data_IF_667835825869
#
_entry.id   IF_667835825869
#
_cell.length_a   1.000
_cell.length_b   1.000
_cell.length_c   1.000
_cell.angle_alpha   90.00
_cell.angle_beta   90.00
_cell.angle_gamma   90.00
#
_symmetry.space_group_name_H-M   'P 1'
#
loop_
_entity.id
_entity.type
_entity.pdbx_description
1 polymer ?
#
# COMPACT_ATOMS: atom_id res chain seq x y z
N UNK A 1 6.01 11.53 21.61
CA UNK A 1 5.26 10.20 21.88
C UNK A 1 6.28 9.05 21.94
N UNK A 2 7.19 8.65 22.73
CA UNK A 2 8.10 7.62 22.34
C UNK A 2 8.36 6.51 23.42
N UNK A 3 8.52 5.31 23.45
CA UNK A 3 8.18 4.77 24.70
C UNK A 3 9.04 3.72 24.37
N UNK A 4 9.01 2.52 25.01
CA UNK A 4 10.10 1.63 24.96
C UNK A 4 9.99 0.95 23.59
N UNK A 5 8.96 0.45 23.09
CA UNK A 5 8.23 -0.09 22.33
C UNK A 5 7.79 0.47 21.05
N UNK A 6 7.53 1.87 20.83
CA UNK A 6 7.15 2.76 19.76
C UNK A 6 7.74 4.01 19.98
N UNK A 7 8.07 4.59 18.73
CA UNK A 7 8.47 5.74 18.31
C UNK A 7 7.88 6.04 17.36
N UNK A 8 7.62 7.59 17.66
CA UNK A 8 6.65 8.47 16.47
C UNK A 8 7.91 9.45 15.80
N UNK A 9 8.43 9.74 14.98
CA UNK A 9 8.75 10.28 14.54
C UNK A 9 8.27 11.21 13.05
N UNK A 10 9.09 12.53 13.24
CA UNK A 10 8.50 13.57 12.28
C UNK A 10 9.89 13.30 11.03
N UNK A 11 8.97 13.10 9.31
CA UNK A 11 9.99 13.04 8.35
C UNK A 11 9.30 12.65 7.25
N UNK A 12 9.43 13.77 6.45
CA UNK A 12 8.99 13.86 4.86
C UNK A 12 9.61 12.72 4.32
N UNK A 13 8.73 11.85 4.12
CA UNK A 13 9.07 10.63 3.81
C UNK A 13 10.02 10.75 2.14
N UNK A 14 9.82 11.88 0.85
CA UNK A 14 10.21 12.35 0.58
C UNK A 14 12.28 12.31 0.61
N UNK A 15 12.12 12.70 1.82
CA UNK A 15 13.85 12.89 2.33
C UNK A 15 14.52 11.46 2.37
N UNK A 16 14.48 11.09 1.66
CA UNK A 16 15.40 9.37 2.64
C UNK A 16 16.56 9.50 3.47
N UNK A 17 17.26 10.66 2.96
CA UNK A 17 18.72 10.74 3.97
C UNK A 17 17.98 10.83 5.53
N UNK A 18 17.42 11.73 5.96
CA UNK A 18 16.65 12.41 6.73
C UNK A 18 16.26 11.56 7.48
N UNK A 19 15.17 10.24 7.01
CA UNK A 19 14.32 8.92 7.25
C UNK A 19 15.49 8.18 7.57
N UNK A 20 16.27 7.92 7.17
CA UNK A 20 17.40 6.84 7.44
C UNK A 20 18.37 7.09 8.42
N UNK A 21 18.55 8.19 8.86
CA UNK A 21 19.49 9.16 10.06
C UNK A 21 18.47 8.83 11.34
N UNK A 22 16.84 9.15 11.01
CA UNK A 22 16.00 8.74 12.33
C UNK A 22 16.12 7.42 12.71
N UNK A 23 15.89 6.54 11.97
CA UNK A 23 15.56 5.55 12.50
C UNK A 23 16.94 4.81 12.73
N UNK A 24 18.17 4.74 12.46
CA UNK A 24 19.47 4.62 13.10
C UNK A 24 19.65 5.16 14.31
N UNK A 25 19.22 6.35 14.36
CA UNK A 25 19.08 7.45 15.65
C UNK A 25 18.00 6.34 16.69
N UNK A 26 17.13 5.83 16.63
CA UNK A 26 16.27 4.75 17.41
C UNK A 26 17.18 3.43 17.19
N UNK A 27 18.14 3.28 17.13
CA UNK A 27 18.73 1.84 16.22
C UNK A 27 17.62 0.64 16.15
N UNK A 28 17.06 1.09 14.88
CA UNK A 28 16.01 0.42 14.63
C UNK A 28 17.33 -1.17 14.06
N UNK A 29 16.54 -2.43 14.02
CA UNK A 29 17.07 -3.63 13.65
C UNK A 29 17.18 -3.78 12.23
N UNK A 30 18.07 -3.71 11.22
CA UNK A 30 17.91 -3.37 10.15
C UNK A 30 17.56 -5.38 9.86
N UNK A 31 18.19 -6.30 10.39
CA UNK A 31 18.25 -7.63 9.97
C UNK A 31 16.90 -8.34 10.69
N UNK A 32 16.20 -7.91 10.99
CA UNK A 32 15.10 -8.40 11.78
C UNK A 32 14.02 -8.29 11.10
N UNK A 33 13.38 -9.40 10.58
CA UNK A 33 11.70 -9.08 9.97
C UNK A 33 11.36 -7.98 9.77
N UNK A 34 10.38 -7.22 8.83
CA UNK A 34 10.47 -5.88 9.18
C UNK A 34 8.84 -5.95 8.31
N UNK A 35 8.28 -5.36 8.44
CA UNK A 35 6.26 -5.19 7.99
C UNK A 35 6.79 -3.35 7.63
N UNK A 36 6.39 -3.28 6.72
CA UNK A 36 6.61 -1.92 6.04
C UNK A 36 4.89 -1.47 5.70
N UNK A 37 4.36 -0.88 6.24
CA UNK A 37 2.36 -0.38 5.54
C UNK A 37 2.58 1.18 5.18
N UNK A 38 2.34 1.01 4.12
CA UNK A 38 1.81 2.16 3.05
C UNK A 38 0.25 2.09 3.20
N UNK A 39 -0.38 2.89 3.97
CA UNK A 39 -1.85 2.99 4.08
C UNK A 39 -2.60 4.14 3.23
N UNK A 40 -2.83 4.73 1.83
CA UNK A 40 -3.10 5.64 1.16
C UNK A 40 -1.92 6.76 1.10
N UNK A 41 -0.46 6.22 0.94
CA UNK A 41 0.42 7.13 1.22
C UNK A 41 0.88 7.36 -0.11
N UNK A 42 1.84 6.18 -0.40
CA UNK A 42 2.30 6.99 -1.75
C UNK A 42 2.08 7.09 -2.84
N UNK A 43 0.56 7.28 -2.70
CA UNK A 43 -0.56 7.87 -4.26
C UNK A 43 -0.30 9.33 -4.50
N UNK A 44 0.10 10.08 -3.12
CA UNK A 44 0.13 11.33 -2.88
C UNK A 44 1.36 11.82 -3.67
N UNK A 45 2.86 10.91 -3.31
CA UNK A 45 3.92 12.02 -3.61
C UNK A 45 4.51 11.22 -5.33
N UNK A 46 4.89 11.76 -5.95
CA UNK A 46 5.65 12.13 -6.79
C UNK A 46 6.29 10.84 -7.17
N UNK A 47 5.74 10.40 -8.35
CA UNK A 47 6.46 8.97 -8.63
C UNK A 47 7.35 8.48 -8.61
N UNK A 48 8.68 9.29 -8.81
CA UNK A 48 10.07 9.16 -8.58
C UNK A 48 10.56 9.37 -6.96
N UNK A 49 9.98 9.78 -6.47
CA UNK A 49 10.15 9.84 -4.92
C UNK A 49 9.78 8.95 -4.30
N UNK A 50 8.92 8.11 -4.55
CA UNK A 50 7.56 7.26 -4.21
C UNK A 50 8.62 5.58 -4.50
N UNK A 51 8.88 5.94 -5.33
CA UNK A 51 9.84 4.33 -6.33
C UNK A 51 11.42 4.59 -5.41
N UNK A 52 11.93 5.53 -5.03
CA UNK A 52 12.87 5.54 -4.22
C UNK A 52 12.93 5.24 -3.03
N UNK A 53 11.69 5.61 -2.22
CA UNK A 53 11.51 5.54 -0.71
C UNK A 53 11.38 3.39 -1.27
N UNK A 54 10.74 2.72 -1.95
CA UNK A 54 10.24 1.66 -2.03
C UNK A 54 11.96 0.96 -2.85
N UNK A 55 12.79 1.52 -3.11
CA UNK A 55 14.15 0.53 -3.20
C UNK A 55 14.95 1.32 -2.24
N UNK A 56 14.94 2.31 -1.47
CA UNK A 56 15.64 2.32 -0.38
C UNK A 56 15.20 1.36 0.74
N UNK A 57 14.04 1.30 1.08
CA UNK A 57 13.60 0.67 1.83
C UNK A 57 13.37 -1.45 1.49
N UNK A 58 13.57 -1.22 0.48
CA UNK A 58 14.34 -2.93 0.12
C UNK A 58 15.71 -3.01 0.35
N UNK A 59 16.74 -2.17 -0.37
CA UNK A 59 18.32 -1.95 0.78
C UNK A 59 18.33 -2.03 1.80
N UNK A 60 17.77 -1.12 2.63
CA UNK A 60 17.22 -0.78 4.17
C UNK A 60 17.54 -1.68 5.08
N UNK A 61 16.77 -3.02 4.95
CA UNK A 61 15.83 -3.95 5.88
C UNK A 61 16.04 -5.27 4.94
N UNK A 62 17.14 -5.96 5.76
CA UNK A 62 17.59 -7.59 5.20
C UNK A 62 16.31 -8.01 4.97
N UNK A 63 15.42 -8.26 5.70
CA UNK A 63 14.17 -9.22 6.00
C UNK A 63 12.92 -8.38 5.48
N UNK A 64 12.44 -8.23 4.57
CA UNK A 64 10.98 -7.07 4.53
C UNK A 64 9.57 -7.55 3.85
N UNK A 65 8.46 -6.98 4.43
CA UNK A 65 7.36 -6.85 3.44
C UNK A 65 7.15 -5.96 3.96
N UNK A 66 6.70 -5.18 1.88
CA UNK A 66 5.93 -4.31 2.11
C UNK A 66 5.02 -4.17 1.87
N UNK A 67 3.92 -3.63 2.75
CA UNK A 67 2.15 -3.61 2.53
C UNK A 67 1.83 -2.38 2.13
N UNK A 68 1.06 -2.42 0.61
CA UNK A 68 0.41 -1.08 -0.35
C UNK A 68 -1.20 -1.28 0.00
N UNK A 69 -1.79 -0.04 0.55
CA UNK A 69 -3.26 0.12 -0.37
C UNK A 69 -3.53 1.11 -0.43
N UNK A 70 -3.89 1.07 -1.82
CA UNK A 70 -3.77 2.49 -2.81
C UNK A 70 -4.99 2.05 -3.75
N UNK A 71 -5.16 3.55 -4.73
CA UNK A 71 -6.28 3.52 -6.26
C UNK A 71 -5.44 2.54 -7.05
N UNK A 72 -6.09 2.21 -7.78
CA UNK A 72 -5.78 1.56 -9.19
C UNK A 72 -7.31 2.15 -10.33
N UNK A 73 -6.79 1.82 -11.50
CA UNK A 73 -7.69 2.15 -12.68
C UNK A 73 -8.04 3.45 -12.49
N UNK A 74 -7.70 4.52 -13.30
CA UNK A 74 -7.81 5.62 -13.32
C UNK A 74 -8.70 6.20 -14.76
N UNK A 75 -8.78 5.35 -15.60
CA UNK A 75 -9.03 5.60 -17.25
C UNK A 75 -10.51 5.51 -17.56
N UNK A 76 -11.18 4.49 -16.18
CA UNK A 76 -12.87 4.29 -16.82
C UNK A 76 -13.19 5.20 -16.17
N UNK A 77 -14.45 5.11 -16.35
CA UNK A 77 -15.93 6.40 -15.63
C UNK A 77 -15.40 6.62 -14.30
N UNK A 78 -15.51 5.31 -13.46
CA UNK A 78 -15.31 5.76 -11.84
C UNK A 78 -13.88 6.30 -11.87
N UNK A 79 -12.42 5.69 -12.07
CA UNK A 79 -11.32 5.93 -12.24
C UNK A 79 -11.63 7.57 -12.49
N UNK A 80 -11.47 8.02 -13.30
CA UNK A 80 -11.41 9.20 -13.89
C UNK A 80 -12.36 10.55 -12.62
N UNK A 81 -13.59 10.39 -12.51
CA UNK A 81 -14.35 10.80 -11.13
C UNK A 81 -13.82 10.76 -10.30
N UNK A 82 -12.93 9.64 -9.49
CA UNK A 82 -12.03 9.08 -8.70
C UNK A 82 -11.05 10.05 -8.56
N UNK A 83 -10.27 10.01 -9.57
CA UNK A 83 -9.37 11.27 -9.85
C UNK A 83 -9.30 12.82 -9.84
N UNK A 84 -10.41 13.01 -10.47
CA UNK A 84 -11.20 14.80 -10.49
C UNK A 84 -11.61 15.03 -9.04
N UNK A 85 -12.78 13.93 -8.51
CA UNK A 85 -12.92 14.57 -6.86
C UNK A 85 -11.33 14.77 -5.69
N UNK A 86 -10.54 13.48 -5.95
CA UNK A 86 -8.96 13.92 -5.10
C UNK A 86 -8.65 15.11 -5.71
N UNK A 87 -8.21 15.77 -6.94
CA UNK A 87 -7.58 16.50 -7.22
C UNK A 87 -8.21 17.59 -7.00
N UNK A 88 -10.24 18.18 -6.91
CA UNK A 88 -10.60 19.10 -6.39
C UNK A 88 -10.64 19.61 -5.11
N UNK A 89 -9.86 18.47 -4.14
CA UNK A 89 -9.52 18.47 -2.43
C UNK A 89 -8.38 18.69 -2.47
N UNK A 90 -7.45 19.26 -3.21
CA UNK A 90 -6.14 19.80 -2.90
C UNK A 90 -5.31 18.66 -2.94
N UNK A 91 -5.67 17.22 -3.17
CA UNK A 91 -4.99 15.89 -2.95
C UNK A 91 -4.59 14.73 -3.95
N UNK A 92 -4.18 15.15 -5.07
CA UNK A 92 -4.11 14.29 -6.58
C UNK A 92 -3.64 13.38 -6.65
N UNK A 93 -3.81 12.37 -6.91
CA UNK A 93 -3.37 10.71 -6.84
C UNK A 93 -2.16 10.76 -8.02
N UNK A 94 -0.95 10.96 -7.82
CA UNK A 94 0.44 10.85 -8.46
C UNK A 94 0.89 10.22 -9.11
N UNK A 95 0.71 8.83 -8.10
CA UNK A 95 1.13 7.71 -8.94
C UNK A 95 0.11 6.51 -9.39
N UNK A 96 -0.73 7.02 -9.68
CA UNK A 96 -2.02 6.17 -10.22
C UNK A 96 -1.60 6.29 -11.58
N UNK A 97 -0.95 7.12 -12.44
CA UNK A 97 -1.28 7.45 -14.02
C UNK A 97 -0.11 6.40 -14.14
N UNK A 98 0.93 5.88 -13.87
CA UNK A 98 2.36 5.51 -14.21
C UNK A 98 2.13 4.22 -13.64
N UNK A 99 1.39 3.84 -12.41
CA UNK A 99 0.76 2.12 -12.42
C UNK A 99 -0.35 1.93 -12.19
N UNK A 100 -0.93 1.68 -13.69
CA UNK A 100 -2.84 1.82 -13.18
C UNK A 100 -3.39 0.62 -13.30
N UNK A 101 -2.55 -0.50 -13.09
CA UNK A 101 -3.03 -1.30 -12.73
C UNK A 101 -2.71 -2.22 -11.89
N UNK A 102 -3.20 -3.48 -11.38
CA UNK A 102 -2.47 -4.74 -10.56
C UNK A 102 -1.37 -5.05 -10.71
N UNK A 103 -1.32 -5.42 -12.00
CA UNK A 103 -0.14 -6.25 -12.99
C UNK A 103 1.25 -4.88 -12.46
N UNK A 104 1.04 -3.66 -13.01
CA UNK A 104 1.99 -2.32 -12.97
C UNK A 104 2.69 -2.18 -11.52
N UNK A 105 1.28 -2.37 -10.31
CA UNK A 105 1.76 -2.39 -8.76
C UNK A 105 2.72 -3.30 -8.62
N UNK A 106 2.56 -4.60 -8.98
CA UNK A 106 3.27 -5.85 -8.74
C UNK A 106 4.73 -5.68 -9.41
N UNK A 107 4.65 -5.25 -10.69
CA UNK A 107 6.14 -5.23 -11.57
C UNK A 107 6.57 -3.95 -10.93
N UNK A 108 5.83 -3.01 -10.31
CA UNK A 108 6.30 -1.75 -9.67
C UNK A 108 7.25 -2.14 -8.64
N UNK A 109 6.90 -2.80 -8.00
CA UNK A 109 8.04 -3.35 -6.24
C UNK A 109 9.12 -4.07 -6.94
N UNK A 110 8.90 -5.71 -7.68
CA UNK A 110 9.93 -6.17 -8.45
C UNK A 110 10.84 -5.68 -9.12
N UNK A 111 10.28 -4.51 -9.73
CA UNK A 111 11.69 -3.80 -10.41
C UNK A 111 12.28 -2.78 -9.20
N UNK A 112 11.39 -2.92 -8.55
CA UNK A 112 12.54 -2.08 -7.45
C UNK A 112 12.76 -2.49 -6.35
N UNK A 113 13.38 -3.90 -6.30
CA UNK A 113 14.19 -4.90 -5.59
C UNK A 113 13.16 -5.54 -4.80
N UNK A 114 12.26 -6.15 -4.83
CA UNK A 114 11.48 -6.86 -4.11
C UNK A 114 11.77 -8.24 -4.72
N UNK A 115 11.64 -9.42 -4.54
CA UNK A 115 11.92 -10.35 -4.64
C UNK A 115 10.70 -11.17 -5.86
N UNK A 116 9.62 -10.50 -5.13
CA UNK A 116 8.10 -11.47 -5.05
C UNK A 116 7.16 -10.15 -4.55
N UNK A 117 6.05 -9.89 -5.61
CA UNK A 117 4.86 -9.46 -4.94
C UNK A 117 3.33 -9.63 -5.32
N UNK A 118 2.25 -10.10 -4.78
CA UNK A 118 0.97 -10.21 -5.08
C UNK A 118 0.28 -9.08 -4.88
N UNK A 119 -0.72 -9.20 -5.45
CA UNK A 119 -1.93 -7.97 -5.22
C UNK A 119 -3.13 -8.53 -5.95
N UNK A 120 -4.31 -7.82 -5.13
CA UNK A 120 -5.67 -8.27 -5.23
C UNK A 120 -6.49 -6.64 -5.53
N UNK A 121 -7.75 -6.51 -6.09
CA UNK A 121 -8.29 -5.32 -5.58
C UNK A 121 -9.12 -5.49 -4.48
N UNK A 122 -9.63 -4.81 -3.62
CA UNK A 122 -10.44 -5.09 -2.30
C UNK A 122 -11.68 -5.48 -2.82
N UNK A 123 -12.24 -5.88 -4.23
CA UNK A 123 -13.51 -6.33 -4.05
C UNK A 123 -13.24 -7.99 -4.41
N UNK A 124 -11.93 -8.43 -5.20
CA UNK A 124 -11.50 -9.23 -4.71
C UNK A 124 -11.06 -10.28 -3.34
N UNK A 125 -10.56 -8.82 -2.81
CA UNK A 125 -10.18 -9.51 -1.07
C UNK A 125 -11.97 -9.67 -0.61
N UNK A 126 -12.92 -8.89 -0.42
CA UNK A 126 -13.87 -9.02 0.31
C UNK A 126 -14.62 -10.14 -0.38
N UNK A 127 -14.68 -10.47 -1.60
CA UNK A 127 -15.04 -11.76 -2.10
C UNK A 127 -14.92 -13.01 -1.35
N UNK A 128 -13.54 -13.09 -1.50
CA UNK A 128 -12.87 -14.11 -0.93
C UNK A 128 -12.02 -14.70 -0.21
N UNK A 129 -11.28 -13.63 0.84
CA UNK A 129 -11.09 -13.78 2.18
C UNK A 129 -11.51 -13.19 3.13
N UNK A 130 -12.83 -12.27 3.12
CA UNK A 130 -13.60 -12.27 4.12
C UNK A 130 -14.42 -13.43 4.05
N UNK A 131 -14.80 -13.57 5.53
CA UNK A 131 -15.69 -14.87 5.61
C UNK A 131 -17.30 -14.26 5.86
N UNK A 132 -18.44 -15.14 5.20
CA UNK A 132 -19.67 -14.79 5.01
C UNK A 132 -20.44 -14.26 6.65
N UNK A 133 -19.54 -14.89 7.93
CA UNK A 133 -19.97 -14.58 9.20
C UNK A 133 -19.84 -13.16 9.40
N UNK A 134 -18.63 -12.68 8.63
CA UNK A 134 -18.34 -11.22 9.12
C UNK A 134 -18.95 -10.57 8.04
N UNK A 135 -19.02 -10.67 6.77
CA UNK A 135 -20.07 -10.02 5.91
C UNK A 135 -21.55 -10.20 6.59
N UNK A 136 -21.94 -10.83 7.21
CA UNK A 136 -23.42 -10.80 7.75
C UNK A 136 -23.03 -9.96 9.37
N UNK A 137 -22.44 -10.14 9.54
CA UNK A 137 -21.74 -9.14 10.50
C UNK A 137 -22.01 -8.11 10.63
N UNK A 138 -21.62 -7.66 9.97
CA UNK A 138 -21.62 -6.27 8.93
C UNK A 138 -22.50 -5.38 8.53
N UNK A 139 -22.92 -6.37 7.55
CA UNK A 139 -24.35 -5.80 7.41
C UNK A 139 -25.66 -5.71 8.12
N UNK A 140 -25.86 -6.18 9.81
CA UNK A 140 -26.68 -5.90 10.45
C UNK A 140 -26.29 -4.36 11.00
N UNK A 141 -25.06 -3.49 10.90
CA UNK A 141 -25.11 -2.84 11.26
C UNK A 141 -25.91 -1.47 10.87
N UNK A 142 -26.21 -1.40 9.40
CA UNK A 142 -26.07 -0.56 9.01
C UNK A 142 -26.92 -1.46 7.24
N UNK A 143 -28.66 -0.79 7.66
CA UNK A 143 -29.05 -1.33 6.41
C UNK A 143 -28.03 -0.51 4.73
N UNK A 144 -27.85 -1.47 3.71
CA UNK A 144 -27.12 -0.89 2.47
C UNK A 144 -27.47 -1.59 1.79
N UNK A 145 -27.93 -0.61 0.45
CA UNK A 145 -28.88 -1.32 -0.82
C UNK A 145 -27.98 -0.63 -2.36
N UNK A 146 -26.26 0.09 -1.79
CA UNK A 146 -25.57 0.15 -3.35
C UNK A 146 -24.57 -0.82 -3.32
N UNK A 147 -24.46 -1.99 -3.28
CA UNK A 147 -23.63 -2.96 -3.60
C UNK A 147 -23.15 -2.97 -5.21
N UNK A 148 -23.76 -2.48 -6.06
CA UNK A 148 -22.41 -2.50 -7.12
C UNK A 148 -21.95 -1.30 -7.38
N UNK A 149 -22.47 -0.04 -6.67
CA UNK A 149 -21.15 1.43 -6.44
C UNK A 149 -20.31 0.32 -5.72
N UNK A 150 -20.66 0.25 -4.46
CA UNK A 150 -19.80 -0.17 -3.13
C UNK A 150 -18.09 -1.53 -3.75
N UNK A 151 -18.90 -2.25 -4.80
CA UNK A 151 -18.19 -3.48 -5.65
C UNK A 151 -16.94 -2.40 -6.70
N UNK A 152 -17.70 -1.56 -7.27
CA UNK A 152 -16.87 -0.43 -8.47
C UNK A 152 -16.15 -0.08 -7.99
N UNK A 153 -16.44 0.87 -6.28
CA UNK A 153 -15.47 1.26 -5.64
C UNK A 153 -14.24 0.42 -5.66
N UNK A 154 -14.81 -0.57 -4.09
CA UNK A 154 -13.80 -1.89 -4.08
C UNK A 154 -12.81 -1.95 -5.34
N UNK A 155 -13.28 -2.28 -6.23
CA UNK A 155 -12.33 -2.45 -7.72
C UNK A 155 -11.34 -1.57 -7.85
N UNK A 156 -11.33 -0.32 -7.93
CA UNK A 156 -10.68 0.34 -7.73
C UNK A 156 -9.49 0.52 -6.51
N UNK A 157 -9.54 0.28 -5.86
CA UNK A 157 -8.45 -0.17 -4.59
C UNK A 157 -7.65 -1.31 -4.37
N UNK A 158 -6.57 -1.51 -4.03
CA UNK A 158 -5.91 -2.72 -4.05
C UNK A 158 -5.32 -2.55 -2.48
N UNK A 159 -5.08 -4.04 -2.46
CA UNK A 159 -3.95 -5.13 -1.63
C UNK A 159 -3.19 -4.83 -2.40
N UNK A 160 -1.42 -5.05 -1.62
CA UNK A 160 -0.22 -5.28 -2.34
C UNK A 160 0.22 -5.81 -0.98
N UNK A 161 1.06 -6.98 -1.22
CA UNK A 161 2.58 -7.60 -0.26
C UNK A 161 3.65 -7.62 -1.23
N UNK A 162 4.74 -6.99 -0.97
CA UNK A 162 5.97 -7.10 -1.28
C UNK A 162 6.71 -7.45 -0.62
N UNK A 163 7.55 -8.72 -1.32
CA UNK A 163 8.35 -9.89 0.05
C UNK A 163 10.06 -9.32 -0.12
N UNK A 164 11.06 -9.64 -0.12
CA UNK A 164 12.06 -9.49 0.33
C UNK A 164 12.74 -10.42 1.12
N UNK A 165 14.40 -10.68 0.88
CA UNK A 165 15.02 -12.13 1.96
C UNK A 165 14.42 -13.03 1.88
N UNK A 166 14.48 -13.42 3.75
CA UNK A 166 13.96 -14.71 4.50
C UNK A 166 12.16 -14.56 4.48
N UNK A 167 11.93 -13.48 4.20
CA UNK A 167 10.44 -12.93 4.28
C UNK A 167 9.33 -13.55 2.78
N UNK A 168 10.59 -13.61 1.58
CA UNK A 168 9.58 -14.50 0.60
C UNK A 168 8.47 -15.68 0.78
N UNK A 169 8.94 -16.57 1.77
CA UNK A 169 8.31 -17.90 2.10
C UNK A 169 7.09 -17.26 2.40
N UNK A 170 6.65 -16.56 3.23
CA UNK A 170 5.13 -15.68 3.99
C UNK A 170 4.38 -15.33 2.48
N UNK A 171 4.87 -15.08 1.58
CA UNK A 171 3.81 -15.18 0.12
C UNK A 171 3.40 -16.41 0.20
N UNK A 172 2.78 -17.53 0.32
CA UNK A 172 2.18 -18.79 0.47
C UNK A 172 1.03 -18.55 1.57
N UNK A 173 0.95 -17.81 2.14
CA UNK A 173 0.09 -17.70 3.39
C UNK A 173 -0.63 -16.43 3.07
N UNK A 174 -0.41 -15.87 2.40
CA UNK A 174 -1.30 -14.56 1.40
C UNK A 174 -2.28 -15.15 0.59
#
# INVERSE_FOLDING_TARGET
>A
YNGACYKMLACDLTNIEKLESLLLKISINQSAPTLLLSEVVLTYINPSSADKLITWSCAFFSNAIFISYEQIYPHDEFGNFMCEHFKSIGSPLKCINKYPTLSSQVQRYCNLGYESSIACSMAHYYIHHIKDSEKFRIFKLEQFDEDDEWYLKCSHYFILNAFHGSCVHLEKVF
#
